data_IF_613171592013
#
_entry.id   IF_613171592013
#
_cell.length_a   1.000
_cell.length_b   1.000
_cell.length_c   1.000
_cell.angle_alpha   90.00
_cell.angle_beta   90.00
_cell.angle_gamma   90.00
#
_symmetry.space_group_name_H-M   'P 1'
#
loop_
_entity.id
_entity.type
_entity.pdbx_description
1 polymer ?
#
# COMPACT_ATOMS: atom_id res chain seq x y z
N UNK A 1 -20.57 10.98 -10.87
CA UNK A 1 -19.76 9.41 -11.02
C UNK A 1 -19.92 9.15 -9.82
N UNK A 2 -19.92 7.29 -9.61
CA UNK A 2 -20.09 7.07 -7.87
C UNK A 2 -18.52 6.64 -7.68
N UNK A 3 -18.37 7.02 -6.70
CA UNK A 3 -17.15 6.74 -5.48
C UNK A 3 -17.12 5.38 -5.32
N UNK A 4 -16.42 4.39 -5.49
CA UNK A 4 -15.95 3.04 -5.23
C UNK A 4 -15.50 2.58 -3.50
N UNK A 5 -16.26 2.26 -2.65
CA UNK A 5 -15.33 2.41 -1.43
C UNK A 5 -15.68 0.93 -0.92
N UNK A 6 -14.79 0.59 -0.84
CA UNK A 6 -13.86 -0.79 0.31
C UNK A 6 -13.84 -0.55 1.63
N UNK A 7 -13.46 -1.79 2.05
CA UNK A 7 -12.59 -2.07 3.54
C UNK A 7 -11.89 -3.19 3.68
N UNK A 8 -10.78 -3.21 3.62
CA UNK A 8 -9.82 -4.31 3.52
C UNK A 8 -8.82 -4.78 5.11
N UNK A 9 -9.43 -6.01 5.74
CA UNK A 9 -8.55 -6.14 6.74
C UNK A 9 -8.05 -7.33 6.98
N UNK A 10 -7.15 -6.89 7.73
CA UNK A 10 -5.63 -8.08 8.03
C UNK A 10 -5.13 -8.24 9.29
N UNK A 11 -5.22 -9.96 9.12
CA UNK A 11 -4.21 -10.52 10.64
C UNK A 11 -3.25 -10.93 10.12
N UNK A 12 -2.25 -10.57 10.64
CA UNK A 12 -0.50 -10.91 9.84
C UNK A 12 -0.21 -11.56 11.43
N UNK A 13 0.47 -12.54 11.30
CA UNK A 13 1.81 -13.68 11.80
C UNK A 13 2.73 -13.51 11.62
N UNK A 14 4.08 -13.35 12.11
CA UNK A 14 5.25 -13.68 11.62
C UNK A 14 5.89 -14.01 12.85
N UNK A 15 6.63 -15.16 12.53
CA UNK A 15 7.52 -15.15 13.85
C UNK A 15 9.10 -14.58 13.74
N UNK A 16 9.62 -14.65 15.47
CA UNK A 16 10.30 -13.53 15.76
C UNK A 16 11.88 -13.33 15.08
N UNK A 17 12.12 -14.66 14.25
CA UNK A 17 13.00 -14.39 13.57
C UNK A 17 12.78 -13.43 12.14
N UNK A 18 11.81 -13.17 11.81
CA UNK A 18 11.55 -12.57 10.54
C UNK A 18 10.90 -10.93 11.05
N UNK A 19 10.56 -10.46 12.38
CA UNK A 19 10.00 -9.91 12.44
C UNK A 19 9.62 -9.39 14.01
N UNK A 20 10.49 -8.40 14.55
CA UNK A 20 10.54 -7.91 15.84
C UNK A 20 8.76 -7.59 16.63
N UNK A 21 7.74 -7.44 15.73
CA UNK A 21 6.23 -7.94 16.11
C UNK A 21 5.60 -9.42 15.57
N UNK A 22 4.94 -10.06 16.18
CA UNK A 22 4.52 -11.03 16.04
C UNK A 22 2.99 -11.21 15.69
N UNK A 23 2.11 -10.72 15.50
CA UNK A 23 1.17 -10.63 15.31
C UNK A 23 0.79 -9.47 15.33
N UNK A 24 -0.04 -8.61 13.85
CA UNK A 24 -0.05 -7.10 13.72
C UNK A 24 -1.53 -7.32 13.55
N UNK A 25 -2.48 -6.24 13.62
CA UNK A 25 -3.91 -6.34 12.60
C UNK A 25 -4.09 -4.77 12.11
N UNK A 26 -4.28 -5.18 10.88
CA UNK A 26 -4.35 -3.60 9.88
C UNK A 26 -5.71 -3.53 9.43
N UNK A 27 -6.29 -2.27 9.44
CA UNK A 27 -7.38 -1.93 8.38
C UNK A 27 -7.37 -0.88 7.68
N UNK A 28 -7.65 -0.94 6.12
CA UNK A 28 -7.57 -0.22 5.11
C UNK A 28 -8.62 -0.15 4.70
N UNK A 29 -9.58 1.00 5.09
CA UNK A 29 -10.59 1.90 4.10
C UNK A 29 -10.09 2.23 2.61
N UNK A 30 -10.59 2.11 1.42
CA UNK A 30 -10.10 1.96 0.19
C UNK A 30 -11.19 2.79 -0.17
N UNK A 31 -10.92 3.71 -0.76
CA UNK A 31 -11.72 4.87 -1.51
C UNK A 31 -10.76 5.11 -3.08
N UNK A 32 -11.92 4.98 -3.79
CA UNK A 32 -11.27 4.65 -5.12
C UNK A 32 -12.41 5.68 -6.08
N UNK A 33 -12.37 6.05 -7.15
CA UNK A 33 -13.32 6.71 -8.60
C UNK A 33 -12.07 6.62 -9.51
N UNK A 34 -12.87 6.22 -10.85
CA UNK A 34 -12.78 5.71 -12.29
C UNK A 34 -13.26 7.11 -13.16
N UNK A 35 -12.60 7.50 -14.15
CA UNK A 35 -13.44 8.19 -15.17
C UNK A 35 -12.50 8.55 -15.99
N UNK A 36 -13.13 7.99 -17.50
CA UNK A 36 -12.75 7.85 -18.49
C UNK A 36 -11.17 6.46 -18.59
N UNK A 37 -10.16 6.84 -18.66
CA UNK A 37 -9.18 6.37 -18.58
C UNK A 37 -8.09 6.55 -17.20
N UNK A 38 -8.97 7.38 -16.62
CA UNK A 38 -7.86 7.53 -15.05
C UNK A 38 -8.90 7.08 -14.25
N UNK A 39 -7.77 6.34 -13.28
CA UNK A 39 -8.28 5.70 -11.92
C UNK A 39 -7.20 6.36 -11.33
N UNK A 40 -7.96 6.72 -9.85
CA UNK A 40 -7.73 7.11 -8.46
C UNK A 40 -8.00 6.26 -7.18
N UNK A 41 -7.09 6.14 -6.50
CA UNK A 41 -7.46 5.38 -5.01
C UNK A 41 -6.55 5.98 -4.17
N UNK A 42 -7.35 5.67 -2.74
CA UNK A 42 -6.55 6.56 -1.76
C UNK A 42 -6.88 5.44 -0.39
N UNK A 43 -5.94 5.33 0.48
CA UNK A 43 -6.44 4.44 1.63
C UNK A 43 -5.35 4.75 2.75
N UNK A 44 -6.51 5.08 3.60
CA UNK A 44 -5.87 6.28 4.47
C UNK A 44 -5.90 4.75 5.70
N UNK A 45 -4.99 4.18 5.61
CA UNK A 45 -4.76 2.71 6.55
C UNK A 45 -4.10 3.14 7.74
N UNK A 46 -4.69 1.90 8.82
CA UNK A 46 -4.07 1.77 10.12
C UNK A 46 -4.40 0.50 10.68
N UNK A 47 -2.73 0.35 11.70
CA UNK A 47 -2.50 -0.97 11.68
C UNK A 47 -1.63 -0.71 13.53
N UNK A 48 -1.83 -1.67 13.96
CA UNK A 48 -1.42 -2.05 15.13
C UNK A 48 -0.89 -3.36 15.46
N UNK A 49 0.36 -3.05 16.30
CA UNK A 49 1.19 -4.44 16.86
C UNK A 49 -0.03 -5.37 17.93
N UNK A 50 -0.28 -6.13 18.14
CA UNK A 50 -1.35 -6.90 19.13
C UNK A 50 0.03 -7.79 19.67
N UNK A 51 0.83 -8.34 19.25
CA UNK A 51 2.22 -9.04 20.65
C UNK A 51 3.61 -8.95 19.83
N UNK A 52 4.52 -8.00 20.41
CA UNK A 52 5.65 -7.84 20.12
C UNK A 52 6.69 -6.44 20.58
N UNK A 53 7.24 -5.92 20.12
CA UNK A 53 8.37 -5.12 20.56
C UNK A 53 7.42 -3.51 20.72
N UNK A 54 6.74 -3.49 19.05
CA UNK A 54 5.79 -2.26 18.77
C UNK A 54 4.32 -2.07 19.38
N UNK A 55 3.80 -2.86 20.78
CA UNK A 55 2.52 -3.21 21.10
C UNK A 55 2.45 -1.64 21.73
N UNK A 56 3.29 -1.02 22.34
CA UNK A 56 3.18 0.17 23.05
C UNK A 56 3.17 1.15 22.16
N UNK A 57 3.16 1.37 20.92
CA UNK A 57 2.80 2.26 19.87
C UNK A 57 1.33 2.68 19.87
N UNK A 58 0.82 1.70 19.62
CA UNK A 58 -0.52 1.94 19.41
C UNK A 58 -1.03 1.41 17.97
N UNK A 59 -2.25 2.62 17.40
CA UNK A 59 -2.69 2.11 16.25
C UNK A 59 -1.39 3.32 15.23
N UNK A 60 -0.89 2.79 14.25
CA UNK A 60 -0.22 3.82 13.68
C UNK A 60 -0.52 3.98 12.22
N UNK A 61 -0.63 5.08 11.75
CA UNK A 61 -1.12 5.19 10.25
C UNK A 61 -0.17 4.89 9.07
N UNK A 62 -1.10 4.46 8.11
CA UNK A 62 0.05 4.35 7.14
C UNK A 62 -0.48 4.77 5.76
N UNK A 63 -1.10 6.08 5.23
CA UNK A 63 -2.34 6.06 4.05
C UNK A 63 -1.18 6.08 2.81
N UNK A 64 -1.83 5.08 1.35
CA UNK A 64 -1.51 5.25 0.36
C UNK A 64 -2.22 6.06 -0.66
N UNK A 65 -1.71 5.54 -1.46
CA UNK A 65 -2.52 6.55 -2.86
C UNK A 65 -1.99 6.29 -4.41
N UNK A 66 -2.63 5.92 -5.57
CA UNK A 66 -2.79 5.41 -6.21
C UNK A 66 -3.13 6.21 -7.67
N UNK A 67 -2.31 6.48 -8.49
CA UNK A 67 -3.13 6.80 -9.77
C UNK A 67 -2.68 6.11 -11.21
N UNK A 68 -3.57 6.03 -11.90
CA UNK A 68 -3.02 5.63 -13.02
C UNK A 68 -3.97 5.97 -14.56
N UNK A 69 -3.25 5.59 -15.41
CA UNK A 69 -3.82 5.63 -16.80
C UNK A 69 -4.04 4.66 -17.46
N UNK A 70 -5.07 4.44 -18.04
CA UNK A 70 -5.32 3.66 -19.13
C UNK A 70 -4.96 3.64 -20.27
N UNK A 71 -3.58 3.45 -20.97
CA UNK A 71 -3.08 3.02 -22.01
C UNK A 71 -3.98 2.54 -23.58
N UNK A 72 -3.69 1.22 -23.23
CA UNK A 72 -4.81 0.40 -23.48
C UNK A 72 -5.90 -0.27 -22.92
N UNK A 73 -6.44 -1.43 -23.13
CA UNK A 73 -7.85 -2.31 -22.42
C UNK A 73 -6.45 -3.09 -21.47
N UNK A 74 -5.89 -3.25 -21.95
CA UNK A 74 -4.52 -4.45 -21.00
C UNK A 74 -3.39 -3.76 -20.73
N UNK A 75 -3.26 -2.33 -20.90
CA UNK A 75 -2.00 -1.53 -20.11
C UNK A 75 -2.43 -0.23 -19.39
N UNK A 76 -2.36 -0.49 -18.01
CA UNK A 76 -2.15 0.99 -17.90
C UNK A 76 -0.99 1.39 -17.00
N UNK A 77 -0.96 2.25 -16.62
CA UNK A 77 0.13 3.12 -16.30
C UNK A 77 -0.10 3.64 -15.01
N UNK A 78 1.08 4.30 -14.17
CA UNK A 78 0.63 5.17 -13.26
C UNK A 78 1.65 4.82 -12.02
N UNK A 79 1.62 5.60 -11.06
CA UNK A 79 2.49 5.81 -9.82
C UNK A 79 1.23 5.26 -8.84
N UNK A 80 2.32 4.75 -7.63
CA UNK A 80 1.62 4.24 -6.60
C UNK A 80 2.44 4.95 -5.25
N UNK A 81 2.15 5.41 -4.64
CA UNK A 81 2.53 6.09 -3.39
C UNK A 81 2.30 5.09 -2.23
N UNK A 82 3.18 4.82 -0.84
CA UNK A 82 3.13 4.24 0.13
C UNK A 82 3.94 4.60 1.41
N UNK A 83 3.76 4.98 2.50
CA UNK A 83 3.41 5.99 3.67
C UNK A 83 3.33 4.86 5.32
N UNK A 84 4.40 5.20 5.66
CA UNK A 84 4.10 4.96 7.23
C UNK A 84 4.34 6.16 8.22
N UNK A 85 3.73 6.87 8.59
CA UNK A 85 3.51 8.14 9.36
C UNK A 85 3.75 7.79 11.17
N UNK A 86 3.53 6.60 11.46
CA UNK A 86 3.40 6.19 12.77
C UNK A 86 2.54 6.54 13.33
N UNK A 87 2.37 6.59 14.92
CA UNK A 87 1.52 6.72 15.92
C UNK A 87 0.47 7.64 15.81
N UNK A 88 -0.62 7.55 15.38
CA UNK A 88 -1.96 8.48 14.89
C UNK A 88 -1.92 9.53 16.37
N UNK A 89 -1.94 9.19 17.78
CA UNK A 89 -1.41 10.13 18.70
C UNK A 89 -0.06 11.27 18.51
N UNK A 90 0.74 10.95 17.58
CA UNK A 90 1.80 11.64 17.37
C UNK A 90 3.48 10.98 16.54
N UNK A 91 2.55 11.27 15.75
CA UNK A 91 3.04 11.15 14.43
C UNK A 91 4.99 11.15 14.14
N UNK A 92 5.90 10.21 13.68
CA UNK A 92 6.67 9.85 13.56
C UNK A 92 7.67 11.60 13.09
N UNK A 93 8.62 12.19 13.58
CA UNK A 93 9.62 13.14 12.52
C UNK A 93 9.73 12.71 11.04
N UNK A 94 9.41 13.42 10.04
CA UNK A 94 9.35 13.05 8.62
C UNK A 94 10.49 12.01 8.32
N UNK A 95 12.03 12.27 8.60
CA UNK A 95 12.95 11.32 8.86
C UNK A 95 12.92 9.81 9.76
N UNK A 96 12.06 10.00 10.02
CA UNK A 96 11.64 8.82 10.30
C UNK A 96 10.89 7.55 9.89
N UNK A 97 9.82 8.37 9.08
CA UNK A 97 8.88 7.96 8.37
C UNK A 97 9.09 7.25 7.29
N UNK A 98 8.40 6.62 6.61
CA UNK A 98 8.97 6.10 5.47
C UNK A 98 8.23 6.18 4.28
N UNK A 99 8.69 7.09 3.22
CA UNK A 99 7.78 7.44 2.17
C UNK A 99 8.14 7.11 1.08
N UNK A 100 7.42 5.77 -0.09
CA UNK A 100 8.05 4.81 -1.34
C UNK A 100 6.95 5.71 -2.24
N UNK A 101 7.92 5.88 -3.62
CA UNK A 101 7.08 6.22 -4.64
C UNK A 101 7.70 5.53 -5.33
N UNK A 102 6.66 4.92 -6.17
CA UNK A 102 6.36 3.72 -7.58
C UNK A 102 6.37 3.96 -8.36
N UNK A 103 6.96 3.85 -9.77
CA UNK A 103 6.60 3.87 -11.45
C UNK A 103 5.67 2.40 -11.01
N UNK A 104 4.51 2.22 -11.68
CA UNK A 104 4.30 0.92 -12.09
C UNK A 104 3.36 0.78 -13.14
N UNK A 105 3.12 -0.59 -13.46
CA UNK A 105 2.59 -1.14 -14.89
C UNK A 105 1.33 -1.59 -14.69
N UNK A 106 0.30 -1.95 -14.91
CA UNK A 106 -1.00 -3.01 -14.92
C UNK A 106 -0.95 -3.36 -15.75
N UNK A 107 -0.76 -5.01 -16.10
CA UNK A 107 -1.10 -5.46 -16.97
C UNK A 107 -1.98 -7.02 -17.04
N UNK A 108 -3.21 -5.96 -17.66
CA UNK A 108 -4.44 -7.72 -18.13
C UNK A 108 -4.01 -8.47 -18.86
N UNK A 109 -4.12 -9.80 -18.40
CA UNK A 109 -3.35 -10.75 -19.29
C UNK A 109 -4.22 -11.42 -19.59
N UNK A 110 -5.85 -11.33 -19.81
CA UNK A 110 -6.28 -12.07 -19.96
C UNK A 110 -7.96 -11.66 -19.31
N UNK A 111 -8.81 -12.57 -19.02
CA UNK A 111 -10.12 -12.65 -18.59
C UNK A 111 -10.03 -12.77 -16.56
N UNK A 112 -8.75 -13.90 -16.64
CA UNK A 112 -8.50 -14.36 -15.89
C UNK A 112 -7.18 -13.92 -14.46
N UNK A 113 -6.58 -13.03 -15.28
CA UNK A 113 -5.21 -13.39 -14.92
C UNK A 113 -4.68 -11.39 -14.73
N UNK A 114 -3.94 -11.42 -14.08
CA UNK A 114 -3.27 -9.86 -14.12
C UNK A 114 -2.20 -9.36 -13.33
N UNK A 115 -1.05 -8.59 -14.08
CA UNK A 115 0.09 -8.56 -13.39
C UNK A 115 0.36 -7.13 -12.92
N UNK A 116 0.40 -7.07 -11.98
CA UNK A 116 1.20 -5.54 -11.36
C UNK A 116 3.07 -5.70 -11.60
N UNK A 117 2.72 -4.92 -12.05
CA UNK A 117 4.73 -4.65 -11.68
C UNK A 117 5.60 -3.07 -11.55
N UNK A 118 6.22 -2.56 -10.71
CA UNK A 118 6.57 -1.74 -10.35
C UNK A 118 8.19 -1.41 -9.57
N UNK A 119 8.75 0.02 -9.76
CA UNK A 119 9.95 -0.26 -9.02
C UNK A 119 9.13 1.22 -8.48
N UNK A 120 10.26 1.39 -7.26
CA UNK A 120 10.01 2.34 -6.10
C UNK A 120 11.15 3.25 -5.88
N UNK A 121 11.16 4.43 -5.27
CA UNK A 121 12.24 4.95 -4.58
C UNK A 121 11.97 5.25 -3.08
N UNK A 122 12.28 4.96 -2.14
CA UNK A 122 12.43 5.68 -0.68
C UNK A 122 12.93 7.36 -0.71
N UNK A 123 11.78 8.10 0.01
CA UNK A 123 11.97 9.37 0.06
C UNK A 123 12.59 10.27 1.12
N UNK A 124 12.88 8.96 2.13
CA UNK A 124 13.25 9.47 3.29
C UNK A 124 14.38 8.57 3.52
N UNK A 125 15.43 8.87 4.24
CA UNK A 125 16.68 7.76 5.15
C UNK A 125 15.90 6.73 5.79
N UNK A 126 14.79 6.72 5.94
CA UNK A 126 14.02 5.60 7.13
C UNK A 126 13.43 4.65 5.69
N UNK A 127 13.48 5.14 4.54
CA UNK A 127 13.05 4.20 3.65
C UNK A 127 14.17 3.27 2.89
N UNK A 128 13.44 2.23 2.41
CA UNK A 128 14.45 1.79 1.11
C UNK A 128 14.54 2.46 0.29
N UNK A 129 15.50 2.33 -0.24
CA UNK A 129 16.15 3.64 -1.39
C UNK A 129 15.58 2.77 -2.77
N UNK A 130 15.48 1.95 -2.56
CA UNK A 130 15.23 1.19 -4.20
C UNK A 130 14.37 -0.13 -3.99
N UNK A 131 12.74 -0.15 -4.29
CA UNK A 131 12.13 -1.26 -4.28
C UNK A 131 11.41 -1.73 -5.43
N UNK A 132 11.54 -3.07 -5.67
CA UNK A 132 10.79 -3.88 -6.97
C UNK A 132 9.72 -4.88 -6.27
N UNK A 133 8.82 -4.54 -7.06
CA UNK A 133 7.82 -5.28 -6.63
C UNK A 133 7.09 -6.15 -8.36
N UNK A 134 6.66 -7.27 -7.91
CA UNK A 134 5.19 -7.97 -8.86
C UNK A 134 4.70 -8.52 -8.17
N UNK A 135 3.13 -8.24 -8.43
CA UNK A 135 1.93 -9.13 -7.90
C UNK A 135 1.48 -9.71 -9.45
N UNK A 136 1.07 -11.01 -9.55
CA UNK A 136 0.27 -11.72 -9.99
C UNK A 136 -0.83 -12.33 -9.43
N UNK A 137 -2.01 -12.11 -10.04
CA UNK A 137 -3.32 -11.79 -9.92
C UNK A 137 -4.00 -12.87 -10.54
N UNK A 138 -4.93 -13.70 -9.53
CA UNK A 138 -5.52 -14.42 -10.90
C UNK A 138 -7.33 -14.22 -10.00
N UNK A 139 -7.95 -14.19 -10.81
CA UNK A 139 -9.54 -13.59 -10.93
C UNK A 139 -10.49 -15.07 -10.83
N UNK A 140 -11.14 -15.24 -9.94
CA UNK A 140 -11.84 -16.88 -9.64
C UNK A 140 -13.33 -16.62 -9.99
#
# INVERSE_FOLDING_TARGET
>A
LPVGLGLATAITYQRRQFSVDMWTVEILPIIDKRWGPWYLSANPGIGRSLKGQNTCRGWEFSPSFKGSYDITRKVAVGFEYYSSLGPVNGLDPVREQQHTLFSAVDLNLGPDWELNFGAGAGLTGASDALVLKMILGRRF
#
